data_IF_177609282875
#
_entry.id   IF_177609282875
#
_cell.length_a   1.000
_cell.length_b   1.000
_cell.length_c   1.000
_cell.angle_alpha   90.00
_cell.angle_beta   90.00
_cell.angle_gamma   90.00
#
_symmetry.space_group_name_H-M   'P 1'
#
loop_
_entity.id
_entity.type
_entity.pdbx_description
1 polymer ?
#
# COMPACT_ATOMS: atom_id res chain seq x y z
N UNK A 1 4.67 -5.63 15.90
CA UNK A 1 5.26 -6.14 16.83
C UNK A 1 6.81 -5.29 16.65
N UNK A 2 6.75 -4.43 18.14
CA UNK A 2 7.98 -4.14 18.40
C UNK A 2 9.32 -4.81 17.65
N UNK A 3 9.98 -3.90 16.71
CA UNK A 3 11.10 -4.71 16.19
C UNK A 3 12.88 -4.06 17.42
N UNK A 4 13.05 -5.41 17.64
CA UNK A 4 14.72 -5.19 18.58
C UNK A 4 15.42 -5.33 17.46
N UNK A 5 16.71 -4.76 18.01
CA UNK A 5 18.09 -4.50 17.39
C UNK A 5 18.15 -4.22 15.81
N UNK A 6 16.72 -3.37 15.64
CA UNK A 6 16.98 -2.77 14.26
C UNK A 6 18.40 -1.44 14.13
N UNK A 7 19.14 -1.71 13.34
CA UNK A 7 20.12 -0.41 13.18
C UNK A 7 19.66 0.62 12.83
N UNK A 8 19.16 1.61 12.96
CA UNK A 8 19.02 3.32 13.03
C UNK A 8 20.00 4.23 12.68
N UNK A 9 20.14 4.75 11.17
CA UNK A 9 21.30 5.72 10.84
C UNK A 9 20.64 6.92 10.71
N UNK A 10 21.29 7.62 10.67
CA UNK A 10 20.81 9.43 9.94
C UNK A 10 21.82 9.79 9.19
N UNK A 11 21.68 10.35 7.99
CA UNK A 11 22.93 11.26 6.96
C UNK A 11 22.97 12.18 7.68
N UNK A 12 24.33 12.31 7.16
CA UNK A 12 25.14 13.25 8.15
C UNK A 12 25.61 13.37 9.80
N UNK A 13 25.23 12.13 10.12
CA UNK A 13 25.63 11.95 11.41
C UNK A 13 26.70 10.20 11.22
N UNK A 14 27.87 10.22 11.75
CA UNK A 14 28.88 9.21 12.12
C UNK A 14 28.19 8.17 13.21
N UNK A 15 27.04 7.69 13.17
CA UNK A 15 26.90 6.91 14.00
C UNK A 15 25.21 5.95 13.70
N UNK A 16 25.18 4.96 14.46
CA UNK A 16 24.37 4.01 14.22
C UNK A 16 23.56 3.62 15.96
N UNK A 17 22.40 4.36 15.60
CA UNK A 17 21.38 4.10 17.12
C UNK A 17 20.83 2.30 16.65
N UNK A 18 20.90 1.80 17.99
CA UNK A 18 20.22 0.12 17.87
C UNK A 18 19.11 -0.04 18.73
N UNK A 19 17.46 -0.40 17.93
CA UNK A 19 16.09 -0.25 18.70
C UNK A 19 16.44 -1.11 20.15
N UNK A 20 15.94 -0.61 21.28
CA UNK A 20 15.63 -1.77 22.32
C UNK A 20 15.00 -2.45 22.38
N UNK A 21 14.38 -3.04 23.74
CA UNK A 21 13.48 -4.03 23.72
C UNK A 21 11.75 -3.83 23.12
N UNK A 22 11.62 -2.49 22.92
CA UNK A 22 10.39 -1.67 22.93
C UNK A 22 10.55 -1.30 21.47
N UNK A 23 11.33 -1.14 20.62
CA UNK A 23 11.65 -0.49 19.47
C UNK A 23 12.10 1.32 19.39
N UNK A 24 12.36 1.64 20.52
CA UNK A 24 13.03 2.71 20.75
C UNK A 24 14.75 3.07 20.41
N UNK A 25 14.33 4.44 19.80
CA UNK A 25 16.02 5.24 19.47
C UNK A 25 15.92 6.10 19.70
N UNK A 26 16.89 6.88 19.84
CA UNK A 26 17.19 8.23 20.03
C UNK A 26 18.42 8.57 19.16
N UNK A 27 18.72 9.60 18.83
CA UNK A 27 19.83 10.83 18.22
C UNK A 27 19.97 11.52 18.58
N UNK A 28 20.35 12.34 20.18
CA UNK A 28 20.73 13.81 20.43
C UNK A 28 21.20 14.45 20.09
N UNK A 29 22.05 14.29 19.11
CA UNK A 29 22.76 15.30 18.34
C UNK A 29 22.54 15.59 16.65
N UNK A 30 21.02 15.13 16.48
CA UNK A 30 20.66 15.18 15.27
C UNK A 30 20.29 16.73 14.42
N UNK A 31 20.94 16.61 13.28
CA UNK A 31 20.90 17.73 12.55
C UNK A 31 19.94 18.14 12.28
N UNK A 32 19.97 19.81 12.38
CA UNK A 32 18.52 20.48 11.90
C UNK A 32 18.44 20.38 10.52
N UNK A 33 16.91 20.09 10.23
CA UNK A 33 16.36 20.58 8.88
C UNK A 33 16.04 19.06 8.72
N UNK A 34 15.54 18.78 7.21
CA UNK A 34 15.03 17.47 6.16
C UNK A 34 16.26 16.77 6.38
N UNK A 35 16.22 15.17 7.05
CA UNK A 35 17.34 14.21 6.98
C UNK A 35 16.99 13.03 6.31
N UNK A 36 17.83 12.17 5.94
CA UNK A 36 17.17 10.92 5.62
C UNK A 36 17.57 9.80 6.64
N UNK A 37 16.89 9.16 7.17
CA UNK A 37 16.75 8.05 8.57
C UNK A 37 16.48 6.79 7.35
N UNK A 38 17.43 5.96 7.64
CA UNK A 38 17.96 4.30 7.48
C UNK A 38 17.55 3.53 8.83
N UNK A 39 16.61 2.64 8.49
CA UNK A 39 16.45 1.79 9.29
C UNK A 39 16.31 0.51 8.75
N UNK A 40 16.80 -0.78 8.99
CA UNK A 40 17.54 -1.69 8.92
C UNK A 40 17.32 -2.99 10.09
N UNK A 41 17.13 -4.32 10.03
CA UNK A 41 16.78 -5.07 10.92
C UNK A 41 17.47 -6.33 9.64
N UNK A 42 17.54 -7.51 10.51
CA UNK A 42 17.44 -8.68 10.11
C UNK A 42 16.39 -9.69 10.19
N UNK A 43 16.36 -10.09 8.24
CA UNK A 43 14.70 -10.56 8.14
C UNK A 43 13.29 -9.84 8.00
N UNK A 44 14.06 -8.21 7.36
CA UNK A 44 13.07 -7.15 7.37
C UNK A 44 13.64 -6.48 6.18
N UNK A 45 12.43 -5.56 5.69
CA UNK A 45 13.06 -4.69 4.34
C UNK A 45 13.55 -3.42 4.90
N UNK A 46 14.83 -3.21 4.64
CA UNK A 46 15.49 -1.62 4.79
C UNK A 46 14.41 -0.63 4.25
N UNK A 47 14.01 0.71 5.43
CA UNK A 47 13.00 1.77 5.18
C UNK A 47 14.24 2.59 5.17
N UNK A 48 13.77 3.65 4.05
CA UNK A 48 14.57 5.47 4.30
C UNK A 48 13.29 6.21 4.18
N UNK A 49 13.53 6.78 5.39
CA UNK A 49 12.44 7.89 5.65
C UNK A 49 12.85 9.03 5.73
N UNK A 50 12.42 10.58 5.00
CA UNK A 50 12.43 11.45 5.36
C UNK A 50 12.00 12.11 6.61
N UNK A 51 13.09 12.95 7.67
CA UNK A 51 12.65 13.46 8.80
C UNK A 51 13.00 14.50 9.19
N UNK A 52 12.07 15.51 9.37
CA UNK A 52 12.40 17.46 9.88
C UNK A 52 12.57 17.23 11.13
N UNK A 53 13.69 17.71 11.23
CA UNK A 53 14.03 18.26 12.96
C UNK A 53 14.47 19.38 13.08
N UNK A 54 13.64 19.73 14.06
CA UNK A 54 13.58 21.23 13.82
C UNK A 54 14.01 21.59 15.80
N UNK A 55 14.56 23.01 15.72
CA UNK A 55 16.02 23.03 16.75
C UNK A 55 15.17 23.37 18.00
N UNK A 56 14.08 23.14 18.75
CA UNK A 56 13.29 23.21 19.79
C UNK A 56 12.35 21.89 20.40
N UNK A 57 12.46 21.26 19.52
CA UNK A 57 11.64 19.59 19.81
C UNK A 57 11.81 18.56 19.55
N UNK A 58 11.87 17.75 20.11
CA UNK A 58 11.93 16.17 19.79
C UNK A 58 11.04 15.96 18.95
N UNK A 59 11.63 15.11 17.42
CA UNK A 59 10.96 14.64 16.37
C UNK A 59 10.53 13.33 16.82
N UNK A 60 9.24 12.98 16.96
CA UNK A 60 8.54 11.53 16.51
C UNK A 60 8.45 11.12 15.59
N UNK A 61 8.96 10.18 15.34
CA UNK A 61 8.96 9.17 14.04
C UNK A 61 8.65 8.09 14.20
N UNK A 62 7.48 7.30 13.83
CA UNK A 62 7.09 6.26 13.89
C UNK A 62 7.56 5.29 12.53
N UNK A 63 8.32 4.25 12.23
CA UNK A 63 8.90 3.43 11.52
C UNK A 63 8.30 2.27 11.23
N UNK A 64 7.37 1.50 10.27
CA UNK A 64 6.95 0.34 10.02
C UNK A 64 8.26 -0.51 9.28
N UNK A 65 8.93 -1.42 10.00
CA UNK A 65 9.83 -2.46 9.21
C UNK A 65 8.84 -3.74 8.78
N UNK A 66 8.42 -4.27 7.40
CA UNK A 66 8.15 -5.08 7.17
C UNK A 66 8.78 -6.11 7.09
N UNK A 67 8.52 -7.42 7.45
CA UNK A 67 9.30 -8.51 7.39
C UNK A 67 9.51 -9.16 6.31
N UNK A 68 10.54 -9.56 5.57
CA UNK A 68 10.39 -10.11 4.22
C UNK A 68 9.57 -11.55 4.22
N UNK A 69 9.62 -12.27 5.42
CA UNK A 69 8.26 -13.51 5.33
C UNK A 69 7.09 -12.86 5.11
N UNK A 70 6.32 -11.12 5.26
CA UNK A 70 5.45 -10.94 5.50
C UNK A 70 5.32 -10.33 3.99
N UNK A 71 6.55 -9.85 3.45
CA UNK A 71 6.41 -9.14 2.02
C UNK A 71 6.31 -10.72 1.06
N UNK A 72 6.78 -11.57 1.43
CA UNK A 72 6.73 -12.94 0.30
C UNK A 72 5.40 -13.31 0.93
N UNK A 73 4.36 -13.53 2.27
CA UNK A 73 3.49 -14.28 2.37
C UNK A 73 1.85 -13.63 1.42
N UNK A 74 2.49 -12.27 0.95
CA UNK A 74 1.09 -11.07 0.65
C UNK A 74 0.18 -11.86 -0.51
N UNK A 75 -0.52 -11.73 -0.65
CA UNK A 75 -1.50 -12.10 -1.87
C UNK A 75 -1.48 -11.64 -2.96
N UNK A 76 -0.45 -11.79 -3.86
CA UNK A 76 -0.33 -11.42 -5.26
C UNK A 76 -1.56 -11.88 -6.46
N UNK A 77 -2.58 -11.51 -5.95
CA UNK A 77 -3.07 -11.89 -7.07
C UNK A 77 -2.55 -11.13 -9.04
N UNK A 78 -2.10 -12.32 -9.32
CA UNK A 78 -2.01 -11.75 -10.63
C UNK A 78 -2.68 -11.91 -11.56
N UNK A 79 -3.52 -11.06 -12.17
CA UNK A 79 -4.49 -11.81 -13.36
C UNK A 79 -4.32 -11.20 -14.68
N UNK A 80 -3.86 -11.89 -15.23
CA UNK A 80 -3.43 -12.11 -17.12
C UNK A 80 -4.77 -11.66 -17.85
N UNK A 81 -5.13 -11.09 -18.58
CA UNK A 81 -5.95 -11.32 -19.50
C UNK A 81 -6.52 -12.95 -20.11
N UNK A 82 -7.82 -12.45 -20.55
CA UNK A 82 -8.41 -14.15 -21.03
C UNK A 82 -7.27 -14.52 -21.99
N UNK A 83 -6.83 -15.75 -21.99
CA UNK A 83 -6.55 -17.03 -23.29
C UNK A 83 -7.05 -18.08 -22.25
N UNK A 84 -7.51 -17.85 -21.40
CA UNK A 84 -8.75 -18.97 -20.74
C UNK A 84 -9.62 -18.75 -20.98
N UNK A 85 -11.06 -19.90 -20.90
CA UNK A 85 -12.26 -19.73 -21.65
C UNK A 85 -12.90 -19.67 -20.34
N UNK A 86 -12.61 -19.30 -18.75
CA UNK A 86 -13.33 -18.87 -17.78
C UNK A 86 -13.58 -17.75 -17.20
N UNK A 87 -12.62 -16.67 -18.33
CA UNK A 87 -12.88 -14.84 -17.73
C UNK A 87 -13.77 -14.58 -18.59
N UNK A 88 -14.15 -15.20 -19.98
CA UNK A 88 -15.06 -14.71 -20.88
C UNK A 88 -16.36 -13.90 -20.41
N UNK A 89 -17.05 -13.80 -19.30
CA UNK A 89 -17.88 -13.11 -19.10
C UNK A 89 -17.47 -11.69 -18.13
N UNK A 90 -16.50 -11.42 -18.12
CA UNK A 90 -15.05 -10.13 -17.93
C UNK A 90 -15.69 -9.59 -19.09
N UNK A 91 -16.28 -7.87 -18.68
CA UNK A 91 -16.34 -6.99 -19.59
C UNK A 91 -15.37 -6.13 -19.40
N UNK A 92 -15.25 -5.55 -18.13
CA UNK A 92 -14.72 -4.27 -17.49
C UNK A 92 -13.40 -4.96 -16.37
N UNK A 93 -12.41 -3.85 -16.28
CA UNK A 93 -11.66 -4.37 -15.39
C UNK A 93 -12.07 -4.59 -13.74
N UNK A 94 -13.13 -4.05 -13.76
CA UNK A 94 -13.91 -4.31 -12.33
C UNK A 94 -14.60 -5.95 -12.19
N UNK A 95 -14.55 -6.01 -13.30
CA UNK A 95 -15.34 -7.80 -13.43
C UNK A 95 -14.38 -8.55 -12.85
N UNK A 96 -13.00 -8.27 -13.41
CA UNK A 96 -11.76 -9.30 -13.43
C UNK A 96 -11.71 -9.09 -12.20
N UNK A 97 -11.47 -7.83 -11.85
CA UNK A 97 -11.05 -7.84 -9.99
C UNK A 97 -11.97 -8.63 -8.70
N UNK A 98 -12.98 -8.23 -9.36
CA UNK A 98 -14.35 -8.88 -8.65
C UNK A 98 -14.39 -10.59 -8.78
N UNK A 99 -13.97 -11.12 -9.93
CA UNK A 99 -13.74 -12.37 -9.96
C UNK A 99 -12.74 -13.02 -9.35
N UNK A 100 -11.48 -12.20 -9.31
CA UNK A 100 -10.25 -13.16 -8.73
C UNK A 100 -10.15 -12.55 -7.52
N UNK A 101 -10.39 -11.62 -6.59
CA UNK A 101 -10.49 -11.31 -5.39
C UNK A 101 -11.83 -11.34 -4.38
N UNK A 102 -12.25 -12.91 -4.31
CA UNK A 102 -13.03 -13.47 -3.36
C UNK A 102 -13.59 -12.76 -2.67
N UNK A 103 -12.94 -11.96 -1.76
CA UNK A 103 -12.93 -11.24 -0.85
C UNK A 103 -13.34 -9.40 -0.91
N UNK A 104 -13.11 -8.83 -1.76
CA UNK A 104 -13.77 -7.61 -2.17
C UNK A 104 -15.31 -7.53 -2.21
N UNK A 105 -15.56 -6.72 -1.31
CA UNK A 105 -17.04 -5.89 -1.30
C UNK A 105 -17.03 -4.71 -1.87
N UNK A 106 -18.44 -5.00 -2.68
CA UNK A 106 -18.59 -3.35 -3.41
C UNK A 106 -19.70 -2.76 -2.66
N UNK A 107 -19.15 -1.61 -1.77
CA UNK A 107 -20.69 -1.25 -0.85
C UNK A 107 -21.29 -0.13 -1.83
N UNK A 108 -22.71 -0.24 -2.46
CA UNK A 108 -22.95 1.16 -2.87
C UNK A 108 -23.78 1.71 -1.35
N UNK A 109 -23.24 2.72 -1.25
CA UNK A 109 -23.78 3.54 -0.55
C UNK A 109 -24.85 4.67 -0.70
N UNK A 110 -26.34 3.84 -0.76
CA UNK A 110 -27.72 4.40 -0.86
C UNK A 110 -27.94 4.63 -2.55
N UNK A 111 -28.90 3.98 -2.45
CA UNK A 111 -30.09 4.07 -3.85
C UNK A 111 -30.04 4.82 -4.08
N UNK A 112 -29.46 5.60 -5.57
CA UNK A 112 -29.57 6.85 -6.22
C UNK A 112 -28.33 7.78 -6.39
N UNK A 113 -27.68 7.13 -5.51
CA UNK A 113 -25.88 7.73 -5.80
C UNK A 113 -25.13 7.22 -5.79
N UNK A 114 -23.88 7.93 -6.92
CA UNK A 114 -23.01 7.25 -7.26
C UNK A 114 -21.51 7.26 -6.44
N UNK A 115 -21.92 6.80 -5.64
CA UNK A 115 -21.02 6.39 -4.32
C UNK A 115 -20.56 4.82 -4.39
N UNK A 116 -19.43 4.46 -4.35
CA UNK A 116 -19.28 3.36 -4.60
C UNK A 116 -18.48 3.06 -3.86
N UNK A 117 -17.69 1.97 -2.71
CA UNK A 117 -16.77 2.10 -1.93
C UNK A 117 -16.81 0.29 -1.70
N UNK A 118 -14.82 0.58 -2.67
CA UNK A 118 -14.54 -0.71 -2.29
C UNK A 118 -13.86 -1.25 -0.97
N UNK A 119 -13.66 -2.36 -0.69
CA UNK A 119 -13.16 -3.17 0.60
C UNK A 119 -12.81 -3.87 0.86
N UNK A 120 -11.56 -4.59 1.14
CA UNK A 120 -10.67 -5.58 1.04
C UNK A 120 -10.41 -6.78 2.02
N UNK A 121 -11.19 -6.23 3.30
CA UNK A 121 -11.65 -6.53 4.88
C UNK A 121 -12.83 -6.59 5.06
N UNK A 122 -13.28 -7.81 6.53
CA UNK A 122 -14.42 -7.66 6.54
C UNK A 122 -14.07 -6.89 8.54
N UNK A 123 -15.01 -5.94 8.17
CA UNK A 123 -14.88 -5.25 9.43
C UNK A 123 -16.19 -3.42 9.66
N UNK A 124 -16.57 -4.15 10.63
CA UNK A 124 -17.61 -3.41 10.93
C UNK A 124 -17.40 -1.95 11.01
N UNK A 125 -17.93 -0.68 9.98
CA UNK A 125 -17.56 0.52 10.25
C UNK A 125 -18.65 1.36 10.94
N UNK A 126 -17.50 2.02 11.60
CA UNK A 126 -17.84 2.84 12.84
C UNK A 126 -17.77 4.10 12.78
N UNK A 127 -16.51 4.63 11.67
CA UNK A 127 -16.17 5.71 11.49
C UNK A 127 -14.56 5.45 10.42
N UNK A 128 -14.62 5.67 9.24
CA UNK A 128 -13.89 5.82 8.30
C UNK A 128 -14.00 5.16 7.03
N UNK A 129 -13.34 5.21 6.18
CA UNK A 129 -13.14 4.99 4.62
C UNK A 129 -12.28 3.78 4.72
N UNK A 130 -12.56 2.62 4.36
CA UNK A 130 -11.87 1.41 4.15
C UNK A 130 -11.16 1.32 2.87
N UNK A 131 -11.21 2.13 2.63
CA UNK A 131 -11.03 1.96 0.09
C UNK A 131 -9.58 1.58 0.32
N UNK A 132 -9.13 0.59 -0.95
CA UNK A 132 -7.59 0.41 -1.20
C UNK A 132 -7.53 1.65 -1.88
N UNK A 133 -5.95 2.10 -1.78
CA UNK A 133 -5.29 2.89 -2.76
C UNK A 133 -5.59 2.39 -4.39
N UNK A 134 -6.28 2.44 -5.29
CA UNK A 134 -6.23 1.83 -7.15
C UNK A 134 -4.94 2.78 -7.50
N UNK A 135 -4.81 1.96 -8.04
CA UNK A 135 -3.84 2.38 -9.37
C UNK A 135 -3.81 2.31 -10.57
N UNK A 136 -3.68 3.23 -11.30
CA UNK A 136 -4.09 2.88 -12.98
C UNK A 136 -2.92 2.99 -13.77
N UNK A 137 -2.00 2.09 -14.71
CA UNK A 137 -0.54 2.32 -15.03
C UNK A 137 0.37 3.23 -14.24
N UNK A 138 0.04 3.37 -12.98
CA UNK A 138 0.93 4.15 -12.08
C UNK A 138 0.11 5.55 -11.29
N UNK A 139 -0.75 5.71 -11.75
CA UNK A 139 -1.59 7.10 -11.66
C UNK A 139 -2.53 6.80 -10.34
N UNK A 140 -2.42 7.76 -9.52
CA UNK A 140 -2.94 7.29 -7.99
C UNK A 140 -4.85 7.86 -8.40
N UNK A 141 -5.44 6.79 -8.03
CA UNK A 141 -7.65 7.05 -8.34
C UNK A 141 -7.65 6.88 -6.61
N UNK A 142 -8.81 8.41 -6.57
CA UNK A 142 -8.72 7.94 -5.12
C UNK A 142 -10.50 8.25 -5.59
N UNK A 143 -11.07 7.43 -4.52
CA UNK A 143 -12.26 7.50 -4.32
C UNK A 143 -12.84 7.26 -4.97
N UNK A 144 -14.19 7.70 -5.18
CA UNK A 144 -15.43 6.91 -6.09
C UNK A 144 -15.43 6.78 -7.71
N UNK A 145 -13.57 7.76 -8.20
CA UNK A 145 -13.58 8.23 -9.23
C UNK A 145 -12.40 6.68 -9.57
N UNK A 146 -12.41 6.04 -9.04
CA UNK A 146 -11.38 4.68 -9.32
C UNK A 146 -12.47 3.67 -9.59
N UNK A 147 -13.35 3.49 -9.21
CA UNK A 147 -14.87 2.99 -9.93
C UNK A 147 -15.15 3.36 -11.48
N UNK A 148 -15.20 4.64 -11.24
CA UNK A 148 -15.88 4.62 -12.66
C UNK A 148 -14.21 4.61 -13.83
N UNK A 149 -13.37 4.24 -13.31
CA UNK A 149 -12.48 4.46 -14.33
C UNK A 149 -12.26 3.14 -14.58
N UNK A 150 -12.19 2.10 -13.73
CA UNK A 150 -12.30 0.72 -13.85
C UNK A 150 -13.33 -0.05 -14.47
N UNK A 151 -14.76 0.44 -14.56
CA UNK A 151 -15.57 0.25 -15.27
C UNK A 151 -15.44 0.92 -16.77
N UNK A 152 -14.50 1.70 -16.97
CA UNK A 152 -14.10 2.48 -17.89
C UNK A 152 -13.13 1.63 -19.16
N UNK A 153 -12.46 0.65 -18.30
CA UNK A 153 -11.31 -0.32 -18.73
C UNK A 153 -11.89 -1.47 -18.80
N UNK A 154 -11.90 -1.66 -20.56
CA UNK A 154 -12.47 -3.25 -21.11
C UNK A 154 -11.12 -3.82 -20.54
N UNK A 155 -12.32 -5.22 -19.98
CA UNK A 155 -11.40 -6.68 -19.89
C UNK A 155 -10.42 -7.18 -20.44
N UNK A 156 -10.78 -6.81 -21.94
CA UNK A 156 -9.21 -6.97 -22.62
C UNK A 156 -8.08 -6.21 -23.15
N UNK A 157 -8.21 -4.66 -22.46
CA UNK A 157 -6.79 -3.64 -22.70
C UNK A 157 -6.64 -3.94 -20.91
N UNK A 158 -6.89 -4.77 -20.19
CA UNK A 158 -6.59 -5.00 -18.99
C UNK A 158 -4.79 -5.94 -19.18
N UNK A 159 -3.53 -5.86 -18.71
CA UNK A 159 -2.32 -6.62 -18.91
C UNK A 159 -2.37 -7.07 -17.57
N UNK A 160 -2.64 -6.55 -16.30
CA UNK A 160 -2.46 -6.89 -15.22
C UNK A 160 -3.06 -6.42 -14.07
N UNK A 161 -4.05 -7.01 -13.27
CA UNK A 161 -4.48 -6.62 -11.79
C UNK A 161 -3.58 -7.41 -10.90
N UNK A 162 -2.99 -6.27 -9.99
CA UNK A 162 -2.01 -6.70 -8.60
C UNK A 162 -3.05 -6.61 -7.62
N UNK A 163 -2.88 -7.25 -7.02
CA UNK A 163 -3.75 -7.08 -4.86
C UNK A 163 -2.70 -7.14 -4.33
N UNK A 164 -1.81 -5.61 -3.62
CA UNK A 164 -1.24 -6.18 -2.33
C UNK A 164 -1.92 -5.58 -1.19
N UNK A 165 -1.55 -6.39 0.00
CA UNK A 165 -2.29 -6.42 0.74
C UNK A 165 -1.28 -6.25 2.11
N UNK A 166 -1.70 -5.74 3.17
CA UNK A 166 -0.33 -5.86 4.40
C UNK A 166 0.94 -5.33 4.36
N UNK A 167 2.14 -5.24 3.90
CA UNK A 167 3.46 -4.69 3.68
C UNK A 167 3.80 -4.04 2.47
N UNK A 168 3.86 -4.62 1.65
CA UNK A 168 3.83 -4.03 0.06
C UNK A 168 2.92 -3.08 0.02
N UNK A 169 1.48 -2.93 0.62
CA UNK A 169 0.73 -1.99 0.33
C UNK A 169 1.73 -0.72 1.32
N UNK A 170 2.27 -0.99 2.79
CA UNK A 170 2.55 0.02 3.11
C UNK A 170 3.72 1.06 2.52
N UNK A 171 4.36 0.12 1.28
CA UNK A 171 5.21 1.12 0.50
C UNK A 171 4.35 2.28 -0.36
N UNK A 172 3.62 2.06 -0.43
CA UNK A 172 2.74 3.51 -0.64
C UNK A 172 1.79 4.24 0.01
N UNK A 173 2.00 5.53 -0.27
CA UNK A 173 1.52 6.85 0.62
C UNK A 173 -0.14 6.48 0.69
N UNK A 174 -0.75 6.69 1.98
CA UNK A 174 -2.26 6.96 1.87
C UNK A 174 -2.82 5.10 1.84
N UNK A 175 -2.13 4.15 1.26
CA UNK A 175 -2.59 2.40 1.38
C UNK A 175 -3.22 1.94 2.42
N UNK A 176 -4.15 2.79 3.14
CA UNK A 176 -4.56 2.25 4.56
C UNK A 176 -5.12 1.14 4.49
N UNK A 177 -5.39 0.75 3.69
CA UNK A 177 -6.33 -0.71 3.38
C UNK A 177 -6.04 -1.85 2.37
N UNK A 178 -4.89 -1.43 1.99
CA UNK A 178 -4.37 -2.09 0.44
C UNK A 178 -4.22 -1.30 -0.64
N UNK A 179 -3.57 -1.69 -1.77
CA UNK A 179 -3.28 -1.35 -2.68
C UNK A 179 -3.81 -1.95 -4.03
N UNK A 180 -4.20 -1.72 -5.00
CA UNK A 180 -4.69 -2.36 -6.50
C UNK A 180 -4.30 -1.89 -7.49
N UNK A 181 -3.25 -2.45 -8.27
CA UNK A 181 -2.47 -1.92 -9.60
C UNK A 181 -2.50 -2.51 -10.40
N UNK A 182 -3.72 -2.12 -11.55
CA UNK A 182 -3.94 -2.23 -12.77
C UNK A 182 -3.22 -1.88 -14.14
N UNK A 183 -2.73 -2.28 -14.81
CA UNK A 183 -1.70 -2.34 -16.24
C UNK A 183 -2.49 -2.54 -16.87
N UNK A 184 -2.45 -1.65 -17.92
CA UNK A 184 -3.36 -1.68 -19.21
C UNK A 184 -2.17 -2.33 -20.46
N UNK A 185 -2.82 -2.86 -21.28
CA UNK A 185 -1.73 -3.19 -22.25
C UNK A 185 -1.59 -1.61 -23.04
N UNK A 186 -0.62 -1.60 -23.17
CA UNK A 186 0.53 -0.18 -23.95
C UNK A 186 0.73 -0.44 -25.68
N UNK A 187 -0.54 0.03 -26.38
CA UNK A 187 -1.07 -0.53 -26.97
C UNK A 187 0.46 -0.90 -28.41
N UNK A 188 0.21 -2.03 -28.62
CA UNK A 188 0.65 -2.01 -30.48
C UNK A 188 0.34 -1.44 -31.36
#
# INVERSE_FOLDING_TARGET
>A
QAVNSASVSLEGIEGVATTGRWGAFAFPDAPLGTISMRVSAPGHVSVVQLVEVSGDRVAFVQVVLPSVAATLAEVFVQVRPPEDSTVEAAQTAMDLLSIEVPRIRINSSAVGKSDYTLSLRPGTTVVGSVEPLILIDGVVMAGGLAYEALLGIPARDVENIEVLTGVAAALYPLAANGVILVATVRGR
#
